data_IF_520819460987
#
_entry.id   IF_520819460987
#
_cell.length_a   1.000
_cell.length_b   1.000
_cell.length_c   1.000
_cell.angle_alpha   90.00
_cell.angle_beta   90.00
_cell.angle_gamma   90.00
#
_symmetry.space_group_name_H-M   'P 1'
#
loop_
_entity.id
_entity.type
_entity.pdbx_description
1 polymer ?
#
# COMPACT_ATOMS: atom_id res chain seq x y z
N UNK A 1 -9.62 -35.70 2.62
CA UNK A 1 -10.79 -36.38 2.10
C UNK A 1 -9.26 -36.55 0.96
N UNK A 2 -9.11 -37.76 1.03
CA UNK A 2 -8.60 -38.43 -0.42
C UNK A 2 -9.07 -38.65 -1.66
N UNK A 3 -8.98 -37.63 -2.79
CA UNK A 3 -9.80 -37.75 -3.92
C UNK A 3 -9.05 -38.83 -5.07
N UNK A 4 -8.96 -39.58 -4.22
CA UNK A 4 -8.53 -41.13 -5.09
C UNK A 4 -9.45 -41.47 -6.27
N UNK A 5 -9.82 -40.24 -7.46
CA UNK A 5 -10.81 -41.38 -8.16
C UNK A 5 -10.23 -42.64 -8.35
N UNK A 6 -10.85 -43.43 -8.22
CA UNK A 6 -10.22 -44.97 -8.43
C UNK A 6 -10.54 -45.08 -10.18
N UNK A 7 -9.68 -44.93 -10.92
CA UNK A 7 -9.67 -45.28 -12.34
C UNK A 7 -10.57 -46.30 -12.72
N UNK A 8 -10.86 -47.87 -11.60
CA UNK A 8 -11.01 -48.80 -12.59
C UNK A 8 -12.73 -48.93 -12.42
N UNK A 9 -13.49 -47.75 -11.79
CA UNK A 9 -15.02 -47.89 -11.47
C UNK A 9 -15.15 -47.41 -12.83
N UNK A 10 -14.90 -46.82 -14.29
CA UNK A 10 -15.57 -46.31 -15.03
C UNK A 10 -15.95 -47.34 -15.97
N UNK A 11 -17.44 -47.57 -16.19
CA UNK A 11 -18.15 -48.08 -17.15
C UNK A 11 -18.48 -47.69 -18.32
N UNK A 12 -17.56 -48.15 -19.21
CA UNK A 12 -17.93 -47.36 -20.74
C UNK A 12 -20.00 -47.01 -21.11
N UNK A 13 -20.64 -47.29 -20.47
CA UNK A 13 -21.91 -47.25 -20.75
C UNK A 13 -22.82 -45.78 -19.84
N UNK A 14 -21.36 -45.19 -18.88
CA UNK A 14 -22.11 -43.87 -18.54
C UNK A 14 -21.40 -42.83 -18.99
N UNK A 15 -22.02 -41.74 -19.24
CA UNK A 15 -21.35 -40.90 -19.65
C UNK A 15 -20.88 -39.95 -18.48
N UNK A 16 -19.67 -39.43 -18.56
CA UNK A 16 -19.25 -38.93 -17.38
C UNK A 16 -19.26 -37.18 -17.88
N UNK A 17 -19.19 -36.05 -17.03
CA UNK A 17 -18.75 -34.88 -17.80
C UNK A 17 -17.43 -34.45 -16.88
N UNK A 18 -16.63 -34.13 -17.78
CA UNK A 18 -15.53 -33.72 -17.31
C UNK A 18 -14.95 -32.17 -17.04
N UNK A 19 -14.98 -32.27 -15.39
CA UNK A 19 -15.03 -30.68 -14.67
C UNK A 19 -13.31 -30.44 -14.86
N UNK A 20 -12.53 -29.61 -15.29
CA UNK A 20 -11.36 -29.05 -15.43
C UNK A 20 -11.40 -27.57 -14.95
N UNK A 21 -10.44 -27.55 -13.72
CA UNK A 21 -10.51 -25.85 -13.68
C UNK A 21 -9.95 -25.17 -14.68
N UNK A 22 -10.66 -23.94 -14.74
CA UNK A 22 -9.70 -22.79 -15.57
C UNK A 22 -8.34 -22.31 -15.14
N UNK A 23 -8.29 -22.64 -13.90
CA UNK A 23 -7.57 -22.08 -13.03
C UNK A 23 -6.40 -23.34 -13.06
N UNK A 24 -4.84 -22.75 -13.45
CA UNK A 24 -3.55 -23.40 -13.35
C UNK A 24 -3.32 -23.72 -11.88
N UNK A 25 -3.48 -25.24 -11.76
CA UNK A 25 -3.23 -25.36 -10.19
C UNK A 25 -1.87 -25.42 -9.80
N UNK A 26 -0.62 -25.89 -10.86
CA UNK A 26 0.05 -25.75 -9.99
C UNK A 26 0.82 -24.39 -9.79
N UNK A 27 0.30 -23.21 -10.49
CA UNK A 27 0.59 -22.26 -9.85
C UNK A 27 0.65 -21.45 -8.44
N UNK A 28 -0.95 -22.45 -8.12
CA UNK A 28 -0.79 -22.04 -6.54
C UNK A 28 -0.57 -23.01 -5.72
N UNK A 29 -0.22 -24.34 -5.91
CA UNK A 29 -0.07 -25.17 -4.92
C UNK A 29 0.43 -25.08 -3.76
N UNK A 30 1.97 -24.42 -4.03
CA UNK A 30 2.86 -23.69 -2.89
C UNK A 30 2.03 -22.83 -2.14
N UNK A 31 1.33 -22.00 -2.35
CA UNK A 31 0.32 -20.86 -2.25
C UNK A 31 -0.81 -21.95 -0.83
N UNK A 32 -1.39 -22.86 -1.06
CA UNK A 32 -2.94 -23.84 -0.67
C UNK A 32 -1.72 -24.69 0.10
N UNK A 33 -0.66 -25.29 0.27
CA UNK A 33 0.23 -25.84 1.17
C UNK A 33 0.61 -25.08 2.20
N UNK A 34 0.90 -23.77 2.10
CA UNK A 34 1.35 -22.88 3.01
C UNK A 34 0.34 -22.47 3.54
N UNK A 35 -0.95 -21.87 3.40
CA UNK A 35 -2.48 -21.69 3.56
C UNK A 35 -2.56 -23.01 4.48
N UNK A 36 -2.65 -24.19 4.34
CA UNK A 36 -2.86 -26.06 4.87
C UNK A 36 -2.09 -25.93 6.30
N UNK A 37 -0.97 -25.13 5.98
CA UNK A 37 0.07 -25.49 7.09
C UNK A 37 0.27 -24.20 8.25
N UNK A 38 -0.43 -22.90 7.90
CA UNK A 38 -1.13 -21.88 8.65
C UNK A 38 -1.98 -22.32 9.38
N UNK A 39 -1.67 -21.65 11.17
CA UNK A 39 -2.39 -21.87 12.07
C UNK A 39 -3.56 -20.67 11.80
N UNK A 40 -5.43 -21.05 11.98
CA UNK A 40 -5.86 -19.76 12.47
C UNK A 40 -5.71 -18.71 12.64
N UNK A 41 -4.96 -19.05 14.00
CA UNK A 41 -4.28 -17.44 15.11
C UNK A 41 -3.21 -17.00 13.96
N UNK A 42 -2.32 -17.16 13.53
CA UNK A 42 -1.26 -17.13 13.01
C UNK A 42 -1.76 -16.26 11.67
N UNK A 43 -2.64 -16.38 10.52
CA UNK A 43 -3.19 -15.99 9.42
C UNK A 43 -2.71 -14.43 9.59
N UNK A 44 -2.20 -13.86 8.66
CA UNK A 44 -2.23 -12.41 8.22
C UNK A 44 -3.29 -11.77 8.28
N UNK A 45 -3.45 -10.28 8.71
CA UNK A 45 -4.36 -9.48 8.65
C UNK A 45 -6.17 -10.39 8.79
N UNK A 46 -5.76 -11.26 9.80
CA UNK A 46 -7.01 -12.25 10.01
C UNK A 46 -8.42 -11.24 9.83
N UNK A 47 -8.17 -10.37 11.18
CA UNK A 47 -9.20 -9.40 11.27
C UNK A 47 -9.90 -8.49 10.35
N UNK A 48 -9.09 -7.95 9.38
CA UNK A 48 -9.64 -7.63 7.87
C UNK A 48 -10.62 -8.61 6.95
N UNK A 49 -9.81 -9.66 6.75
CA UNK A 49 -9.77 -10.73 5.37
C UNK A 49 -10.55 -11.77 5.97
N UNK A 50 -10.63 -12.13 7.66
CA UNK A 50 -11.63 -13.37 7.87
C UNK A 50 -12.84 -12.75 8.71
N UNK A 51 -13.00 -11.73 9.12
CA UNK A 51 -13.61 -11.55 10.61
C UNK A 51 -14.26 -10.44 9.55
N UNK A 52 -14.27 -9.66 8.43
CA UNK A 52 -14.67 -8.34 7.83
C UNK A 52 -14.58 -7.25 8.33
N UNK A 53 -13.99 -7.21 9.60
CA UNK A 53 -13.85 -6.03 10.20
C UNK A 53 -13.69 -4.67 9.17
N UNK A 54 -14.52 -3.61 9.37
CA UNK A 54 -14.46 -2.65 8.56
C UNK A 54 -13.50 -1.57 9.37
N UNK A 55 -13.22 -1.43 10.79
CA UNK A 55 -12.97 -0.59 11.10
C UNK A 55 -11.00 -0.43 11.55
N UNK A 56 -10.71 -0.09 10.26
CA UNK A 56 -9.24 -0.33 9.94
C UNK A 56 -8.58 1.04 11.02
N UNK A 57 -7.82 0.40 12.01
CA UNK A 57 -7.01 1.35 12.91
C UNK A 57 -5.61 1.79 12.23
N UNK A 58 -4.96 2.76 13.27
CA UNK A 58 -3.88 3.12 12.77
C UNK A 58 -2.72 1.78 13.10
N UNK A 59 -1.27 1.71 12.57
CA UNK A 59 -0.59 0.60 12.77
C UNK A 59 -0.70 0.59 14.16
N UNK A 60 0.14 -0.49 14.36
CA UNK A 60 0.45 -0.81 16.06
C UNK A 60 1.40 -0.31 16.79
N UNK A 61 2.37 0.53 15.40
CA UNK A 61 3.78 0.97 16.20
C UNK A 61 3.58 2.42 16.07
N UNK A 62 2.23 2.61 15.45
CA UNK A 62 2.24 4.27 15.67
C UNK A 62 1.52 4.97 17.12
N UNK A 63 0.56 3.34 17.71
CA UNK A 63 -0.06 3.69 18.57
C UNK A 63 0.24 3.46 19.68
N UNK A 64 1.64 2.72 19.74
CA UNK A 64 2.03 1.66 20.85
C UNK A 64 3.53 2.50 21.28
N UNK A 65 3.23 3.69 21.08
CA UNK A 65 4.55 4.51 21.82
C UNK A 65 4.42 5.03 23.49
N UNK A 66 4.85 3.52 24.12
CA UNK A 66 4.80 3.81 25.44
C UNK A 66 6.00 4.63 26.18
N UNK A 67 6.85 4.40 25.41
CA UNK A 67 8.43 4.79 25.58
C UNK A 67 8.78 6.13 25.32
N UNK A 68 7.79 6.93 24.55
CA UNK A 68 9.01 8.06 23.76
C UNK A 68 7.99 9.42 23.71
N UNK A 69 8.23 10.53 25.17
CA UNK A 69 6.61 11.35 25.15
C UNK A 69 6.66 11.79 23.26
N UNK A 70 7.36 11.64 22.37
CA UNK A 70 7.23 11.87 20.97
C UNK A 70 6.32 11.40 20.41
N UNK A 71 5.09 12.07 19.99
CA UNK A 71 4.37 11.50 18.64
C UNK A 71 4.74 11.00 17.75
N UNK A 72 4.72 9.53 17.11
CA UNK A 72 5.45 9.38 15.83
C UNK A 72 5.50 10.50 14.88
N UNK A 73 6.07 10.73 14.19
CA UNK A 73 6.38 11.76 12.98
C UNK A 73 6.90 10.64 11.95
N UNK A 74 6.71 11.29 10.43
CA UNK A 74 7.05 10.78 9.18
C UNK A 74 7.77 12.12 8.55
N UNK A 75 9.03 11.58 8.03
CA UNK A 75 9.58 12.46 7.00
C UNK A 75 8.99 13.03 5.23
N UNK A 76 8.20 14.00 5.25
CA UNK A 76 7.24 13.79 4.18
C UNK A 76 8.30 14.68 3.22
N UNK A 77 10.00 15.44 3.37
CA UNK A 77 10.75 15.62 2.55
C UNK A 77 11.28 14.65 1.74
N UNK A 78 11.07 13.38 1.94
CA UNK A 78 11.20 12.07 1.04
C UNK A 78 10.52 12.01 -0.58
N UNK A 79 9.08 12.40 -0.21
CA UNK A 79 8.09 12.68 -1.64
C UNK A 79 8.83 13.38 -2.17
N UNK A 80 9.14 14.22 -1.83
CA UNK A 80 9.95 15.72 -2.74
C UNK A 80 10.91 15.18 -3.52
N UNK A 81 11.95 14.66 -2.85
CA UNK A 81 13.26 13.90 -3.67
C UNK A 81 12.77 13.17 -4.06
N UNK A 82 12.80 13.12 -5.50
CA UNK A 82 13.65 12.12 -6.20
C UNK A 82 14.43 12.11 -8.04
N UNK A 83 13.61 13.75 -8.49
CA UNK A 83 14.86 14.14 -9.59
C UNK A 83 15.21 14.60 -9.63
N UNK A 84 16.38 14.37 -8.90
CA UNK A 84 17.74 14.99 -8.83
C UNK A 84 18.93 13.54 -9.19
N UNK A 85 18.22 12.51 -9.73
CA UNK A 85 19.35 11.53 -10.40
C UNK A 85 19.02 11.24 -12.18
N UNK A 86 17.99 11.98 -13.27
CA UNK A 86 17.67 11.82 -14.22
C UNK A 86 17.02 12.80 -14.72
N UNK A 87 18.30 13.70 -14.89
CA UNK A 87 18.08 14.84 -16.96
C UNK A 87 16.65 15.27 -16.90
N UNK A 88 16.36 16.11 -15.46
CA UNK A 88 14.74 16.80 -15.85
C UNK A 88 15.09 17.85 -15.41
N UNK A 89 15.35 19.16 -15.71
CA UNK A 89 15.41 20.82 -15.10
C UNK A 89 14.42 20.71 -15.49
N UNK A 90 13.61 20.61 -16.13
CA UNK A 90 11.64 21.21 -15.98
C UNK A 90 10.73 20.66 -14.66
N UNK A 91 10.75 19.55 -14.19
CA UNK A 91 10.22 19.33 -12.81
C UNK A 91 10.16 20.08 -11.78
N UNK A 92 12.10 19.68 -11.54
CA UNK A 92 12.36 20.52 -10.60
C UNK A 92 12.26 22.00 -10.47
N UNK A 93 12.63 22.84 -11.84
CA UNK A 93 12.11 23.72 -11.57
C UNK A 93 10.60 24.46 -11.76
N UNK A 94 9.62 23.28 -12.29
CA UNK A 94 8.35 23.64 -11.85
C UNK A 94 7.56 23.43 -10.29
N UNK A 95 8.39 22.33 -9.62
CA UNK A 95 8.37 22.45 -8.14
C UNK A 95 8.57 23.73 -7.18
N UNK A 96 10.47 23.86 -7.65
CA UNK A 96 10.65 25.06 -7.32
C UNK A 96 9.72 26.54 -7.65
N UNK A 97 9.55 26.66 -8.41
CA UNK A 97 8.45 27.64 -8.99
C UNK A 97 6.85 27.58 -8.43
N UNK A 98 6.20 26.38 -8.21
CA UNK A 98 5.39 26.46 -7.47
C UNK A 98 5.53 26.53 -6.41
N UNK A 99 6.25 26.76 -5.38
CA UNK A 99 7.03 26.67 -3.67
C UNK A 99 6.91 28.12 -4.03
N UNK A 100 7.59 28.73 -5.07
CA UNK A 100 7.61 30.05 -5.22
C UNK A 100 6.51 31.21 -5.04
N UNK A 101 5.70 30.31 -6.02
CA UNK A 101 4.27 31.00 -6.32
C UNK A 101 2.99 30.82 -5.23
N UNK A 102 3.56 29.68 -4.03
CA UNK A 102 3.08 29.81 -2.91
C UNK A 102 3.34 30.76 -2.04
N UNK A 103 4.45 31.73 -2.67
CA UNK A 103 5.41 32.51 -1.85
C UNK A 103 6.88 32.04 -1.13
N UNK A 104 6.98 30.72 -1.26
CA UNK A 104 8.42 30.41 -0.61
C UNK A 104 9.79 31.28 -1.17
N UNK A 105 9.87 31.78 -1.21
CA UNK A 105 11.42 32.64 -1.38
C UNK A 105 12.41 31.97 -1.38
N UNK A 106 13.37 31.91 -2.23
CA UNK A 106 14.60 30.48 -2.04
C UNK A 106 15.73 31.15 -1.24
N UNK A 107 15.30 31.94 -0.37
CA UNK A 107 16.17 33.05 1.06
C UNK A 107 15.88 32.40 2.10
N UNK A 108 14.58 31.87 1.68
CA UNK A 108 13.46 31.00 2.95
C UNK A 108 13.94 29.63 3.35
N UNK A 109 14.27 29.43 4.19
CA UNK A 109 14.37 27.64 4.46
C UNK A 109 13.28 27.03 4.27
N UNK A 110 13.55 25.98 2.94
CA UNK A 110 12.72 25.07 2.59
C UNK A 110 12.13 24.23 3.91
N UNK A 111 10.82 23.91 4.03
CA UNK A 111 10.31 23.82 5.24
C UNK A 111 10.28 22.42 5.27
N UNK A 112 11.25 21.79 6.24
CA UNK A 112 11.62 21.21 6.72
C UNK A 112 10.04 19.97 7.00
N UNK A 113 9.62 19.24 5.86
CA UNK A 113 8.48 18.02 6.85
C UNK A 113 9.23 17.26 7.03
N UNK A 114 10.07 17.20 7.99
CA UNK A 114 11.10 15.83 8.23
C UNK A 114 10.34 14.96 9.83
N UNK A 115 9.27 16.07 10.77
CA UNK A 115 9.19 15.52 11.94
C UNK A 115 7.63 16.09 12.00
N UNK A 116 6.85 15.39 10.83
CA UNK A 116 5.16 15.81 10.53
C UNK A 116 4.54 14.56 11.26
N UNK A 117 3.74 14.84 12.85
CA UNK A 117 3.21 13.60 13.29
C UNK A 117 1.80 13.17 12.49
N UNK A 118 2.27 11.86 12.38
CA UNK A 118 1.99 11.15 11.06
C UNK A 118 0.51 10.87 11.61
N UNK A 119 -0.64 10.71 12.47
CA UNK A 119 -2.13 10.72 12.56
C UNK A 119 -2.25 12.02 12.93
N UNK A 120 -1.62 13.25 12.82
CA UNK A 120 -2.25 14.55 13.00
C UNK A 120 -1.96 14.74 11.61
N UNK A 121 -3.58 14.56 10.66
CA UNK A 121 -3.74 14.67 9.13
C UNK A 121 -3.82 16.44 8.87
N UNK A 122 -4.33 17.15 9.54
CA UNK A 122 -4.56 18.81 9.85
C UNK A 122 -2.64 19.27 9.74
N UNK A 123 -1.52 18.87 10.46
CA UNK A 123 -0.25 19.14 10.04
C UNK A 123 0.36 18.24 8.90
N UNK A 124 -0.24 17.32 8.38
CA UNK A 124 0.07 17.53 6.85
C UNK A 124 0.40 18.57 6.12
N UNK A 125 1.58 18.44 5.06
CA UNK A 125 1.49 19.37 4.10
C UNK A 125 0.40 19.07 2.85
N UNK A 126 0.07 20.51 2.11
CA UNK A 126 -1.40 19.55 1.08
C UNK A 126 -0.36 19.31 0.17
N UNK A 127 -1.38 18.82 -0.59
CA UNK A 127 -1.35 17.80 -1.70
C UNK A 127 0.02 18.11 -2.86
N UNK A 128 -0.68 20.23 -3.21
CA UNK A 128 0.00 20.89 -3.98
C UNK A 128 1.37 21.04 -3.54
N UNK A 129 2.10 21.28 -2.07
CA UNK A 129 3.01 20.78 -1.65
C UNK A 129 3.85 19.68 -1.99
N UNK A 130 3.39 18.70 -1.98
CA UNK A 130 3.75 16.94 -2.10
C UNK A 130 4.00 16.73 -3.65
N UNK A 131 3.24 17.94 -4.73
CA UNK A 131 3.21 17.35 -6.38
C UNK A 131 1.89 16.33 -6.42
N UNK A 132 1.15 16.23 -5.09
CA UNK A 132 0.49 15.07 -5.60
C UNK A 132 -0.86 15.76 -6.22
N UNK A 133 -1.55 14.71 -7.00
CA UNK A 133 -2.99 14.95 -7.49
C UNK A 133 -3.83 14.40 -5.89
N UNK A 134 -5.10 14.67 -6.01
CA UNK A 134 -6.06 14.13 -5.00
C UNK A 134 -6.27 12.94 -4.50
N UNK A 135 -6.01 11.73 -6.03
CA UNK A 135 -6.10 10.37 -5.10
C UNK A 135 -5.21 10.05 -5.03
N UNK A 136 -3.74 10.42 -5.56
CA UNK A 136 -2.48 10.02 -4.86
C UNK A 136 -2.27 10.83 -3.45
N UNK A 137 -2.93 11.41 -2.98
CA UNK A 137 -2.98 12.45 -1.79
C UNK A 137 -3.43 11.35 -0.60
N UNK A 138 -4.75 11.41 -1.21
CA UNK A 138 -5.75 10.50 -0.29
C UNK A 138 -5.24 8.74 -0.16
N UNK A 139 -4.43 8.85 -1.25
CA UNK A 139 -3.89 7.48 -0.91
C UNK A 139 -2.84 6.90 -0.24
N UNK A 140 -1.68 8.37 -0.38
CA UNK A 140 -0.86 8.42 1.03
C UNK A 140 -1.32 8.90 2.35
N UNK A 141 -2.56 9.53 2.41
CA UNK A 141 -2.92 9.28 3.81
C UNK A 141 -3.35 7.79 4.69
N UNK A 142 -3.97 7.50 3.42
CA UNK A 142 -4.74 5.74 3.73
C UNK A 142 -3.51 4.86 4.38
N UNK A 143 -2.76 4.90 3.27
CA UNK A 143 -1.52 4.75 3.81
C UNK A 143 -0.58 4.56 4.40
N UNK A 144 -0.53 5.66 4.80
CA UNK A 144 0.42 5.61 6.33
C UNK A 144 -0.30 5.96 7.42
N UNK A 145 -1.44 5.99 7.91
CA UNK A 145 -2.26 6.25 8.60
C UNK A 145 -3.47 4.95 9.04
N UNK A 146 -3.83 3.62 7.97
CA UNK A 146 -4.27 2.29 8.39
C UNK A 146 -3.47 1.43 8.28
N UNK A 147 -3.66 -0.10 9.11
CA UNK A 147 -2.69 -0.67 9.52
C UNK A 147 -3.09 -1.98 8.04
N UNK A 148 -3.82 -1.50 7.39
CA UNK A 148 -3.98 -2.31 6.11
C UNK A 148 -4.20 -1.24 5.01
N UNK A 149 -4.04 -1.14 3.91
CA UNK A 149 -4.88 0.17 2.57
C UNK A 149 -4.97 -1.06 1.45
N UNK A 150 -5.49 -0.75 0.55
CA UNK A 150 -5.68 -1.38 -0.75
C UNK A 150 -5.79 -0.51 -1.93
N UNK A 151 -4.74 0.44 -2.67
CA UNK A 151 -4.89 1.11 -3.41
C UNK A 151 -4.70 0.39 -4.56
N UNK A 152 -5.95 0.79 -5.62
CA UNK A 152 -6.19 0.71 -7.29
C UNK A 152 -5.91 2.09 -7.74
N UNK A 153 -5.54 1.84 -9.22
CA UNK A 153 -6.05 2.34 -10.24
C UNK A 153 -5.57 1.98 -11.19
N UNK A 154 -5.51 2.53 -12.55
CA UNK A 154 -5.58 2.61 -13.88
C UNK A 154 -4.14 2.13 -14.27
N UNK A 155 -3.73 1.96 -15.75
CA UNK A 155 -2.22 1.91 -15.52
C UNK A 155 -1.47 3.26 -15.90
N UNK A 156 -0.35 3.50 -15.28
CA UNK A 156 0.09 4.36 -15.56
C UNK A 156 0.07 6.04 -14.26
N UNK A 157 -1.17 5.66 -13.18
CA UNK A 157 -1.87 6.11 -12.34
C UNK A 157 -0.74 6.75 -11.00
N UNK A 158 0.98 6.08 -11.35
CA UNK A 158 1.94 6.09 -10.15
C UNK A 158 1.75 5.63 -9.25
N UNK A 159 1.14 4.36 -9.12
CA UNK A 159 0.80 3.24 -8.17
C UNK A 159 2.06 3.22 -7.51
N UNK A 160 3.13 2.77 -8.29
CA UNK A 160 4.64 2.64 -7.93
C UNK A 160 5.25 3.52 -7.52
N UNK A 161 5.20 4.67 -7.96
CA UNK A 161 5.64 5.76 -7.39
C UNK A 161 5.17 6.58 -6.47
N UNK A 162 3.99 5.87 -6.17
CA UNK A 162 2.99 6.21 -4.45
C UNK A 162 3.91 5.29 -3.37
N UNK A 163 4.11 3.89 -3.70
CA UNK A 163 4.66 2.66 -3.13
C UNK A 163 5.89 2.90 -3.19
N UNK A 164 6.78 3.63 -3.73
CA UNK A 164 8.66 3.79 -3.03
C UNK A 164 8.39 4.91 -1.79
N UNK A 165 7.60 5.75 -1.92
CA UNK A 165 7.22 6.87 -1.03
C UNK A 165 6.62 6.63 0.63
N UNK A 166 6.24 5.10 0.42
CA UNK A 166 5.66 4.85 2.00
C UNK A 166 6.31 3.69 2.58
#
# INVERSE_FOLDING_TARGET
MDLTIDLQDFSRKNVYEMVETTAYFEAYNPILEGLQQTKDEDLPFQRYLIDCNKDIQAPQYLRRNRFVSAAPSFDFSSILVDDASSNASAHSERLLRNLSLYGYNAHHKVPQFKDVPVLDVHRWPSKEQLGLDESQYEALKIALTKEVAVIQGPPGTGKTFLGLKV
#
